data_IF_853105009671
#
_entry.id   IF_853105009671
#
_cell.length_a   1.000
_cell.length_b   1.000
_cell.length_c   1.000
_cell.angle_alpha   90.00
_cell.angle_beta   90.00
_cell.angle_gamma   90.00
#
_symmetry.space_group_name_H-M   'P 1'
#
loop_
_entity.id
_entity.type
_entity.pdbx_description
1 polymer ?
#
# COMPACT_ATOMS: atom_id res chain seq x y z
N UNK A 1 73.05 34.99 -63.86
CA UNK A 1 72.62 34.34 -62.92
C UNK A 1 71.71 33.69 -62.53
N UNK A 2 70.45 32.62 -62.92
CA UNK A 2 69.60 32.32 -62.91
C UNK A 2 69.25 30.61 -62.55
N UNK A 3 68.85 30.40 -61.31
CA UNK A 3 69.11 29.25 -61.33
C UNK A 3 67.75 28.69 -61.14
N UNK A 4 67.13 27.04 -62.02
CA UNK A 4 66.17 26.88 -62.65
C UNK A 4 65.02 26.21 -61.31
N UNK A 5 64.17 26.42 -61.40
CA UNK A 5 62.88 25.72 -60.40
C UNK A 5 62.85 24.53 -60.76
N UNK A 6 62.65 23.39 -59.76
CA UNK A 6 62.47 21.97 -60.21
C UNK A 6 60.65 21.77 -60.37
N UNK A 7 60.59 20.91 -61.13
CA UNK A 7 58.92 20.69 -61.51
C UNK A 7 58.53 19.86 -60.42
N UNK A 8 57.09 20.11 -60.09
CA UNK A 8 56.39 19.48 -59.12
C UNK A 8 56.20 17.73 -59.83
N UNK A 9 55.99 16.78 -58.56
CA UNK A 9 55.78 15.84 -58.44
C UNK A 9 54.64 15.24 -59.06
N UNK A 10 54.66 14.54 -60.18
CA UNK A 10 53.49 13.84 -60.36
C UNK A 10 53.08 12.70 -59.65
N UNK A 11 51.46 12.74 -59.39
CA UNK A 11 50.44 12.26 -58.72
C UNK A 11 50.40 11.03 -58.66
N UNK A 12 50.21 10.07 -58.06
CA UNK A 12 50.54 8.73 -58.42
C UNK A 12 48.86 8.37 -58.53
N UNK A 13 48.67 7.33 -59.79
CA UNK A 13 47.36 6.65 -60.34
C UNK A 13 46.99 5.73 -58.85
N UNK A 14 45.33 6.57 -59.31
CA UNK A 14 44.36 5.67 -58.39
C UNK A 14 44.17 4.50 -58.68
N UNK A 15 44.48 3.43 -57.81
CA UNK A 15 44.08 2.48 -58.28
C UNK A 15 42.64 2.04 -57.58
N UNK A 16 41.86 0.99 -58.67
CA UNK A 16 40.74 0.91 -58.32
C UNK A 16 40.10 -0.17 -56.82
N UNK A 17 39.68 0.26 -56.30
CA UNK A 17 38.77 -0.03 -55.17
C UNK A 17 38.47 -1.35 -55.68
N UNK A 18 38.81 -2.73 -55.45
CA UNK A 18 37.93 -3.62 -55.04
C UNK A 18 36.77 -3.67 -54.07
N UNK A 19 36.07 -3.75 -54.39
CA UNK A 19 34.89 -3.83 -53.40
C UNK A 19 34.68 -5.21 -53.48
N UNK A 20 35.25 -6.01 -52.42
CA UNK A 20 35.09 -6.63 -51.79
C UNK A 20 33.94 -7.14 -51.05
N UNK A 21 32.59 -7.10 -52.15
CA UNK A 21 31.29 -7.31 -51.36
C UNK A 21 31.48 -8.73 -50.55
N UNK A 22 31.26 -9.02 -48.88
CA UNK A 22 31.41 -9.86 -48.74
C UNK A 22 30.59 -10.79 -48.38
N UNK A 23 30.00 -12.11 -48.72
CA UNK A 23 28.46 -12.52 -48.70
C UNK A 23 27.61 -12.27 -47.88
N UNK A 24 26.63 -12.50 -48.12
CA UNK A 24 25.65 -11.87 -47.01
C UNK A 24 25.38 -12.95 -45.86
N UNK A 25 25.81 -12.46 -44.54
CA UNK A 25 25.50 -13.16 -43.42
C UNK A 25 24.72 -14.25 -43.66
N UNK A 26 24.52 -15.81 -43.79
CA UNK A 26 23.40 -16.49 -43.58
C UNK A 26 22.40 -16.28 -42.42
N UNK A 27 21.01 -15.85 -42.40
CA UNK A 27 20.21 -15.14 -41.89
C UNK A 27 19.63 -16.73 -40.69
N UNK A 28 19.86 -16.65 -39.41
CA UNK A 28 19.15 -17.88 -39.03
C UNK A 28 17.79 -17.99 -38.87
N UNK A 29 16.92 -18.68 -38.33
CA UNK A 29 15.57 -19.07 -38.90
C UNK A 29 14.92 -17.38 -38.02
N UNK A 30 15.16 -16.94 -37.02
CA UNK A 30 14.68 -15.77 -36.48
C UNK A 30 15.08 -14.52 -37.60
N UNK A 31 16.37 -14.75 -37.89
CA UNK A 31 16.42 -13.45 -39.12
C UNK A 31 15.46 -13.32 -40.41
N UNK A 32 15.69 -14.80 -40.52
CA UNK A 32 14.37 -15.54 -41.76
C UNK A 32 12.71 -14.43 -41.67
N UNK A 33 12.58 -15.39 -40.64
CA UNK A 33 11.42 -14.66 -40.23
C UNK A 33 10.91 -13.09 -40.12
N UNK A 34 12.12 -12.63 -39.72
CA UNK A 34 12.20 -11.58 -39.07
C UNK A 34 12.23 -10.29 -41.01
N UNK A 35 13.22 -10.58 -41.97
CA UNK A 35 13.30 -10.53 -42.62
C UNK A 35 11.80 -10.53 -43.88
N UNK A 36 11.01 -11.53 -43.57
CA UNK A 36 10.01 -12.25 -44.17
C UNK A 36 9.02 -10.37 -43.93
N UNK A 37 8.76 -10.41 -42.86
CA UNK A 37 7.93 -9.61 -41.86
C UNK A 37 8.46 -7.59 -42.11
N UNK A 38 9.86 -7.98 -42.84
CA UNK A 38 10.52 -6.12 -43.01
C UNK A 38 9.67 -5.25 -44.21
N UNK A 39 9.72 -6.34 -45.13
CA UNK A 39 8.77 -5.56 -46.38
C UNK A 39 7.27 -5.69 -46.42
N UNK A 40 6.82 -6.46 -45.66
CA UNK A 40 5.23 -6.60 -45.69
C UNK A 40 4.31 -5.38 -45.24
N UNK A 41 3.60 -4.95 -45.72
CA UNK A 41 2.39 -3.58 -45.50
C UNK A 41 1.68 -4.11 -44.12
N UNK A 42 1.90 -5.69 -43.42
CA UNK A 42 1.04 -5.58 -42.27
C UNK A 42 2.34 -5.26 -41.24
N UNK A 43 3.75 -5.14 -41.05
CA UNK A 43 4.42 -4.35 -40.23
C UNK A 43 3.95 -2.84 -40.08
N UNK A 44 3.78 -2.17 -40.75
CA UNK A 44 3.62 -0.99 -40.03
C UNK A 44 2.11 -0.74 -39.18
N UNK A 45 0.79 -1.94 -39.51
CA UNK A 45 0.18 -2.20 -39.15
C UNK A 45 -0.18 -2.71 -37.82
N UNK A 46 0.90 -3.66 -37.59
CA UNK A 46 1.24 -4.09 -36.44
C UNK A 46 2.05 -3.60 -35.62
N UNK A 47 2.41 -2.57 -35.85
CA UNK A 47 3.25 -1.15 -35.05
C UNK A 47 2.40 -0.58 -34.37
N UNK A 48 1.39 -0.08 -35.55
CA UNK A 48 -0.19 1.24 -34.74
C UNK A 48 -0.90 0.11 -33.83
N UNK A 49 -1.12 -0.98 -34.03
CA UNK A 49 -1.81 -1.78 -33.18
C UNK A 49 -0.90 -1.58 -32.05
N UNK A 50 0.06 -1.95 -31.81
CA UNK A 50 1.06 -2.52 -30.11
C UNK A 50 0.84 -0.78 -29.68
N UNK A 51 1.41 0.10 -30.70
CA UNK A 51 1.32 1.18 -29.65
C UNK A 51 -0.20 1.31 -29.34
N UNK A 52 -1.08 1.34 -29.73
CA UNK A 52 -2.81 1.53 -29.34
C UNK A 52 -2.72 0.59 -28.66
N UNK A 53 -2.31 -0.34 -28.14
CA UNK A 53 -2.58 -1.84 -27.25
C UNK A 53 -1.56 -1.43 -25.75
N UNK A 54 -0.32 -0.58 -26.29
CA UNK A 54 0.44 0.19 -25.45
C UNK A 54 -0.22 1.39 -24.78
N UNK A 55 -0.72 2.30 -25.65
CA UNK A 55 -1.45 2.79 -24.65
C UNK A 55 -2.95 3.07 -24.12
N UNK A 56 -3.34 1.88 -24.90
CA UNK A 56 -4.89 1.46 -24.05
C UNK A 56 -4.57 0.97 -22.45
N UNK A 57 -3.06 -0.07 -22.82
CA UNK A 57 -2.88 -1.12 -21.23
C UNK A 57 -2.61 0.35 -20.57
N UNK A 58 -1.55 1.57 -20.77
CA UNK A 58 -1.29 2.52 -19.74
C UNK A 58 -2.67 3.01 -18.88
N UNK A 59 -3.52 3.14 -19.97
CA UNK A 59 -5.09 3.88 -19.34
C UNK A 59 -5.74 3.21 -18.26
N UNK A 60 -5.76 1.68 -18.88
CA UNK A 60 -6.84 0.71 -17.73
C UNK A 60 -5.71 0.12 -17.08
N UNK A 61 -4.41 -0.04 -16.85
CA UNK A 61 -3.78 -0.44 -15.83
C UNK A 61 -3.93 0.42 -14.49
N UNK A 62 -4.35 -0.36 -13.78
CA UNK A 62 -4.51 0.35 -12.09
C UNK A 62 -3.35 0.71 -12.33
N UNK A 63 -2.88 2.14 -11.09
CA UNK A 63 -1.54 2.17 -10.38
C UNK A 63 -2.14 2.44 -9.07
N UNK A 64 -1.30 1.59 -8.46
CA UNK A 64 -1.40 0.93 -7.32
C UNK A 64 0.46 1.50 -6.51
N UNK A 65 0.49 2.12 -5.77
CA UNK A 65 1.95 2.11 -5.47
C UNK A 65 2.17 1.23 -4.44
N UNK A 66 1.21 0.92 -3.45
CA UNK A 66 1.81 -0.74 -2.97
C UNK A 66 0.58 -1.63 -3.73
N UNK A 67 1.27 -3.38 -3.63
CA UNK A 67 0.14 -4.02 -3.73
C UNK A 67 -1.18 -4.57 -2.66
N UNK A 68 -2.63 -3.94 -2.83
CA UNK A 68 -3.50 -4.11 -1.94
C UNK A 68 -3.11 -5.58 -1.05
N UNK A 69 -2.65 -5.63 0.17
CA UNK A 69 -2.55 -7.07 1.15
C UNK A 69 -3.95 -6.96 1.69
N UNK A 70 -4.70 -7.94 1.22
CA UNK A 70 -6.17 -8.06 2.49
C UNK A 70 -5.90 -8.66 3.15
N UNK A 71 -5.43 -7.60 4.10
CA UNK A 71 -5.66 -8.16 5.71
C UNK A 71 -6.28 -7.64 6.97
N UNK A 72 -6.98 -8.11 7.67
CA UNK A 72 -8.13 -7.90 8.12
C UNK A 72 -7.47 -7.75 9.87
N UNK A 73 -7.54 -6.45 10.38
CA UNK A 73 -6.80 -6.12 11.88
C UNK A 73 -8.37 -5.67 12.67
N UNK A 74 -8.02 -6.35 13.84
CA UNK A 74 -9.52 -5.28 14.51
C UNK A 74 -8.39 -5.19 16.08
N UNK A 75 -8.54 -4.29 16.61
CA UNK A 75 -8.20 -3.98 18.31
C UNK A 75 -9.29 -4.03 18.81
N UNK A 76 -9.01 -5.06 19.89
CA UNK A 76 -10.15 -5.15 21.13
C UNK A 76 -9.68 -4.11 22.30
N UNK A 77 -10.34 -3.52 22.71
CA UNK A 77 -9.58 -2.55 24.10
C UNK A 77 -10.84 -3.12 24.97
N UNK A 78 -10.25 -2.88 26.33
CA UNK A 78 -10.67 -3.48 27.10
C UNK A 78 -10.36 -2.45 28.61
N UNK A 79 -11.08 -1.94 28.97
CA UNK A 79 -11.07 -1.12 29.96
C UNK A 79 -11.11 -1.61 31.72
N UNK A 80 -10.01 -1.22 32.44
CA UNK A 80 -9.54 -1.95 33.51
C UNK A 80 -9.58 -1.30 34.71
N UNK A 81 -9.97 0.38 35.07
CA UNK A 81 -9.43 1.02 35.99
C UNK A 81 -9.13 0.87 37.22
N UNK A 82 -7.80 1.51 37.04
CA UNK A 82 -7.16 1.16 38.67
C UNK A 82 -6.14 0.04 38.48
N UNK A 83 -6.35 -0.63 37.73
CA UNK A 83 -5.42 -1.95 37.64
C UNK A 83 -4.54 -1.92 37.36
N UNK A 84 -2.97 -2.55 37.56
CA UNK A 84 -1.83 -2.08 36.87
C UNK A 84 -1.89 -3.14 35.69
N UNK A 85 -0.40 -3.00 35.23
CA UNK A 85 -0.53 -3.52 33.49
C UNK A 85 0.02 -5.09 34.31
N UNK A 86 0.51 -5.28 35.14
CA UNK A 86 0.42 -7.20 35.54
C UNK A 86 -0.79 -7.45 35.68
N UNK A 87 -1.78 -7.13 36.53
CA UNK A 87 -3.31 -7.13 36.82
C UNK A 87 -3.60 -7.69 35.41
N UNK A 88 -3.70 -6.51 34.50
CA UNK A 88 -4.32 -6.90 33.31
C UNK A 88 -3.91 -7.73 32.55
N UNK A 89 -2.88 -8.04 32.89
CA UNK A 89 -1.74 -9.30 32.14
C UNK A 89 -2.65 -10.46 32.22
N UNK A 90 -2.61 -10.95 33.69
CA UNK A 90 -3.09 -12.46 33.90
C UNK A 90 -4.40 -12.19 34.05
N UNK A 91 -5.40 -11.02 34.57
CA UNK A 91 -6.58 -11.19 34.80
C UNK A 91 -7.14 -10.98 33.30
N UNK A 92 -6.75 -10.17 32.07
CA UNK A 92 -8.09 -9.96 31.07
C UNK A 92 -6.75 -10.11 29.73
N UNK A 93 -5.66 -9.91 29.50
CA UNK A 93 -5.02 -10.16 28.21
C UNK A 93 -5.09 -11.54 28.22
N UNK A 94 -4.02 -12.35 29.29
CA UNK A 94 -4.24 -13.89 28.96
C UNK A 94 -4.92 -14.50 28.39
N UNK A 95 -6.17 -14.40 29.60
CA UNK A 95 -8.08 -15.18 28.87
C UNK A 95 -7.96 -14.64 27.93
N UNK A 96 -8.20 -13.61 27.38
CA UNK A 96 -8.83 -12.88 26.39
C UNK A 96 -7.62 -13.33 25.04
N UNK A 97 -6.70 -13.82 25.21
CA UNK A 97 -5.59 -14.15 23.82
C UNK A 97 -6.17 -15.58 23.79
N UNK A 98 -6.50 -16.10 24.71
CA UNK A 98 -6.63 -17.58 25.02
C UNK A 98 -8.00 -18.26 23.91
N UNK A 99 -9.02 -17.08 24.23
CA UNK A 99 -10.61 -17.39 23.75
C UNK A 99 -10.63 -16.53 22.35
N UNK A 100 -9.73 -15.59 21.79
CA UNK A 100 -9.43 -15.09 20.53
C UNK A 100 -8.56 -15.96 19.85
N UNK A 101 -7.59 -17.06 20.29
CA UNK A 101 -6.87 -17.60 19.40
C UNK A 101 -8.14 -18.68 18.45
N UNK A 102 -9.09 -19.45 19.49
CA UNK A 102 -10.24 -20.43 18.92
C UNK A 102 -10.44 -19.90 17.93
N UNK A 103 -10.44 -18.15 17.02
CA UNK A 103 -11.53 -17.53 15.76
C UNK A 103 -11.06 -18.49 14.53
N UNK A 104 -11.95 -19.30 14.09
CA UNK A 104 -11.10 -19.82 12.80
C UNK A 104 -10.92 -18.65 11.84
N UNK A 105 -9.55 -18.65 11.44
CA UNK A 105 -8.87 -17.48 10.40
C UNK A 105 -7.69 -16.67 10.99
N UNK A 106 -7.96 -16.59 12.53
CA UNK A 106 -7.12 -15.99 13.19
C UNK A 106 -5.48 -16.64 12.97
N UNK A 107 -4.76 -15.70 12.75
CA UNK A 107 -3.03 -15.96 12.42
C UNK A 107 -2.16 -15.61 13.34
N UNK A 108 -2.34 -14.35 13.93
CA UNK A 108 -1.48 -13.57 15.24
C UNK A 108 -2.70 -13.19 15.85
N UNK A 109 -2.31 -12.98 17.54
CA UNK A 109 -2.35 -12.14 18.38
C UNK A 109 -1.50 -11.61 19.22
N UNK A 110 -1.86 -10.51 19.07
CA UNK A 110 -0.64 -9.47 20.05
C UNK A 110 -1.49 -8.68 21.20
N UNK A 111 -1.20 -9.02 22.45
CA UNK A 111 -1.52 -8.10 23.74
C UNK A 111 -0.50 -7.21 23.72
N UNK A 112 -0.96 -5.56 24.41
CA UNK A 112 -0.26 -4.78 25.37
C UNK A 112 -1.27 -4.47 26.70
N UNK A 113 -0.73 -5.07 27.29
CA UNK A 113 -1.15 -4.92 29.09
C UNK A 113 -0.80 -3.21 29.43
N UNK A 114 -1.73 -1.88 29.51
CA UNK A 114 -1.17 -0.81 30.14
C UNK A 114 -1.89 -0.62 31.47
N UNK A 115 -1.58 0.41 32.49
CA UNK A 115 -2.18 0.57 33.57
C UNK A 115 -4.08 1.55 33.05
N UNK A 116 -4.96 0.49 33.46
CA UNK A 116 -6.06 0.56 32.82
C UNK A 116 -6.58 0.71 32.02
N UNK A 117 -5.84 -0.30 31.22
CA UNK A 117 -6.84 -0.89 29.84
C UNK A 117 -5.84 -2.26 29.58
N UNK A 118 -6.25 -2.71 28.95
CA UNK A 118 -6.05 -4.31 27.83
C UNK A 118 -6.19 -3.92 26.31
N UNK A 119 -5.02 -3.96 25.20
CA UNK A 119 -5.42 -3.63 23.67
C UNK A 119 -4.96 -5.26 23.49
N UNK A 120 -5.81 -5.94 22.57
CA UNK A 120 -5.55 -6.96 21.95
C UNK A 120 -5.72 -6.44 20.29
N UNK A 121 -5.22 -7.07 19.93
CA UNK A 121 -4.99 -6.90 18.34
C UNK A 121 -5.00 -8.27 17.66
N UNK A 122 -5.98 -8.72 16.83
CA UNK A 122 -5.93 -9.57 16.39
C UNK A 122 -5.91 -9.54 14.37
N UNK A 123 -4.96 -10.31 14.05
CA UNK A 123 -4.65 -10.79 13.15
C UNK A 123 -5.13 -11.39 12.45
N UNK A 124 -6.18 -11.60 11.29
CA UNK A 124 -6.87 -12.89 10.42
C UNK A 124 -5.48 -13.42 9.76
N UNK A 125 -5.95 -14.07 8.67
CA UNK A 125 -4.78 -14.94 7.84
C UNK A 125 -5.31 -13.41 7.01
N UNK A 126 -4.71 -13.98 5.61
CA UNK A 126 -4.41 -13.05 4.33
C UNK A 126 -5.82 -13.47 3.04
N UNK A 127 -6.64 -12.93 3.06
CA UNK A 127 -7.26 -13.41 2.21
C UNK A 127 -8.85 -13.72 2.71
N UNK A 128 -8.67 -13.19 3.93
CA UNK A 128 -10.17 -13.76 4.94
C UNK A 128 -10.81 -11.87 4.72
N UNK A 129 -12.72 -12.62 4.08
CA UNK A 129 -13.09 -11.74 3.65
C UNK A 129 -13.65 -10.89 5.38
N UNK A 130 -13.72 -9.53 5.16
CA UNK A 130 -13.39 -8.58 6.45
C UNK A 130 -14.57 -8.68 6.97
N UNK A 131 -15.66 -8.50 6.56
CA UNK A 131 -17.30 -8.80 6.99
C UNK A 131 -17.32 -9.66 7.43
N UNK A 132 -16.65 -10.60 7.50
CA UNK A 132 -16.95 -12.42 7.87
C UNK A 132 -15.82 -12.22 9.11
N UNK A 133 -14.90 -12.31 9.35
CA UNK A 133 -14.17 -12.11 10.31
C UNK A 133 -14.54 -10.90 11.59
N UNK A 134 -14.80 -10.01 11.38
CA UNK A 134 -14.86 -8.78 12.35
C UNK A 134 -16.51 -9.55 12.84
N UNK A 135 -16.95 -10.37 11.83
CA UNK A 135 -18.50 -10.68 12.21
C UNK A 135 -18.35 -12.08 13.83
N UNK A 136 -17.12 -12.94 12.83
CA UNK A 136 -16.54 -13.82 13.72
C UNK A 136 -15.95 -13.42 15.49
N UNK A 137 -15.05 -12.10 15.51
CA UNK A 137 -14.75 -11.77 16.31
C UNK A 137 -15.91 -10.99 16.85
N UNK A 138 -16.51 -10.34 16.69
CA UNK A 138 -17.56 -9.93 17.85
C UNK A 138 -18.69 -10.98 18.14
N UNK A 139 -19.15 -11.65 17.41
CA UNK A 139 -19.65 -13.01 18.18
C UNK A 139 -18.84 -13.74 19.07
N UNK A 140 -17.77 -14.07 18.80
CA UNK A 140 -16.64 -14.56 20.25
C UNK A 140 -16.73 -13.79 21.29
N UNK A 141 -16.19 -12.45 20.98
CA UNK A 141 -16.27 -11.82 22.30
C UNK A 141 -17.28 -11.80 23.20
N UNK A 142 -18.64 -11.51 22.24
CA UNK A 142 -20.06 -11.53 23.10
C UNK A 142 -20.06 -12.73 23.11
N UNK A 143 -20.26 -14.07 23.08
CA UNK A 143 -20.76 -15.25 23.70
C UNK A 143 -20.21 -16.19 24.88
N UNK A 144 -18.91 -15.39 24.96
CA UNK A 144 -17.26 -15.32 26.41
C UNK A 144 -17.23 -14.34 26.71
N UNK A 145 -18.42 -13.44 27.22
CA UNK A 145 -18.31 -11.95 28.29
C UNK A 145 -18.08 -12.68 29.88
N UNK A 146 -18.08 -13.80 29.85
CA UNK A 146 -18.10 -14.35 31.15
C UNK A 146 -16.51 -14.40 31.33
N UNK A 147 -15.39 -14.79 30.48
CA UNK A 147 -14.10 -14.82 30.83
C UNK A 147 -13.77 -13.46 31.73
N UNK A 148 -14.26 -12.55 31.19
CA UNK A 148 -13.98 -11.05 32.00
C UNK A 148 -14.38 -10.91 33.38
N UNK A 149 -13.42 -10.85 34.61
CA UNK A 149 -13.85 -10.56 35.46
C UNK A 149 -14.57 -9.41 36.16
N UNK A 150 -15.87 -9.22 35.71
CA UNK A 150 -16.75 -7.86 35.34
C UNK A 150 -16.75 -7.52 37.30
N UNK A 151 -16.69 -8.39 38.07
CA UNK A 151 -16.98 -8.04 39.46
C UNK A 151 -15.38 -7.27 40.16
N UNK A 152 -14.88 -7.12 39.10
CA UNK A 152 -13.35 -6.49 39.55
C UNK A 152 -13.38 -5.26 38.90
N UNK A 153 -14.34 -4.68 38.01
CA UNK A 153 -14.58 -3.13 37.87
C UNK A 153 -13.69 -3.57 35.82
N UNK A 154 -13.68 -4.77 35.19
CA UNK A 154 -13.33 -4.76 34.02
C UNK A 154 -14.43 -4.40 33.01
N UNK A 155 -14.55 -3.18 32.00
CA UNK A 155 -15.39 -2.72 31.43
C UNK A 155 -15.45 -3.68 30.54
N UNK A 156 -16.64 -3.44 29.26
CA UNK A 156 -17.25 -4.27 28.52
C UNK A 156 -16.17 -3.54 27.01
N UNK A 157 -15.68 -5.06 26.28
CA UNK A 157 -14.51 -5.26 25.30
C UNK A 157 -15.43 -3.70 24.04
N UNK A 158 -14.17 -3.18 23.73
CA UNK A 158 -14.46 -2.40 22.49
C UNK A 158 -13.85 -3.08 21.32
N UNK A 159 -14.34 -3.40 20.44
CA UNK A 159 -14.03 -3.82 19.12
C UNK A 159 -13.69 -2.84 17.74
N UNK A 160 -12.53 -2.47 17.19
CA UNK A 160 -12.80 -1.51 16.02
C UNK A 160 -12.03 -2.05 15.48
N UNK A 161 -12.17 -2.42 13.82
CA UNK A 161 -11.73 -3.01 13.12
C UNK A 161 -10.91 -1.85 12.33
N UNK A 162 -9.31 -2.35 11.55
CA UNK A 162 -8.86 -1.69 11.10
C UNK A 162 -8.18 -2.63 9.69
N UNK A 163 -7.69 -1.46 8.94
CA UNK A 163 -7.33 -2.32 7.82
C UNK A 163 -5.30 -1.66 7.44
N UNK A 164 -4.68 -2.25 6.75
CA UNK A 164 -3.53 -1.97 6.30
C UNK A 164 -3.59 -0.16 5.49
N UNK A 165 -4.62 0.10 5.36
CA UNK A 165 -5.07 1.02 4.51
C UNK A 165 -5.40 2.26 5.75
N UNK A 166 -5.38 2.03 6.55
CA UNK A 166 -6.13 2.85 7.89
C UNK A 166 -5.18 3.81 8.33
N UNK A 167 -4.35 4.60 7.53
CA UNK A 167 -3.62 5.61 7.72
C UNK A 167 -4.62 6.99 7.62
N UNK A 168 -3.80 7.82 8.30
CA UNK A 168 -4.45 9.74 8.62
C UNK A 168 -4.25 10.16 6.86
N UNK A 169 -5.23 10.45 6.13
CA UNK A 169 -4.39 11.15 4.61
C UNK A 169 -4.50 12.22 4.71
N UNK A 170 -5.25 13.20 6.12
CA UNK A 170 -4.97 14.42 5.87
C UNK A 170 -4.54 14.46 7.38
N UNK A 171 -4.14 15.51 7.98
CA UNK A 171 -3.72 16.17 10.01
C UNK A 171 -4.02 17.43 9.16
N UNK A 172 -4.82 18.29 10.03
CA UNK A 172 -5.31 19.60 10.09
C UNK A 172 -4.63 19.80 11.66
N UNK A 173 -4.15 20.88 12.45
CA UNK A 173 -3.90 21.76 13.64
C UNK A 173 -4.47 23.24 13.63
N UNK A 174 -5.27 23.12 14.57
CA UNK A 174 -5.60 24.23 15.04
C UNK A 174 -5.38 24.67 15.85
N UNK A 175 -4.63 26.25 15.48
CA UNK A 175 -4.37 27.15 16.28
C UNK A 175 -4.32 28.80 16.62
N UNK A 176 -4.35 29.70 17.56
CA UNK A 176 -4.68 30.80 17.85
C UNK A 176 -3.83 31.52 18.10
N UNK A 177 -4.15 32.93 17.50
CA UNK A 177 -3.08 33.93 18.00
C UNK A 177 -3.32 34.63 18.76
N UNK A 178 -4.55 34.70 19.40
CA UNK A 178 -5.29 34.92 20.35
C UNK A 178 -4.86 34.22 21.99
N UNK A 179 -4.13 35.45 22.71
CA UNK A 179 -3.92 34.08 23.95
C UNK A 179 -5.31 34.44 24.99
N UNK A 180 -5.98 34.74 24.47
CA UNK A 180 -7.30 34.26 25.28
C UNK A 180 -7.92 33.08 24.87
N UNK A 181 -7.64 32.12 23.57
CA UNK A 181 -8.31 31.59 23.15
C UNK A 181 -7.03 30.35 23.43
N UNK A 182 -7.91 29.32 24.60
CA UNK A 182 -7.48 28.16 24.88
C UNK A 182 -7.85 27.05 24.16
N UNK A 183 -6.93 26.08 25.23
CA UNK A 183 -7.31 24.55 24.15
C UNK A 183 -9.16 24.00 24.44
N UNK A 184 -9.57 24.53 25.02
CA UNK A 184 -11.31 24.04 25.16
C UNK A 184 -11.91 24.87 24.00
N UNK A 185 -11.39 25.91 23.56
CA UNK A 185 -12.42 26.95 22.70
C UNK A 185 -11.77 26.22 21.52
N UNK A 186 -10.13 25.92 20.87
CA UNK A 186 -9.87 25.22 20.05
C UNK A 186 -10.73 23.94 20.07
N UNK A 187 -10.51 23.42 21.22
CA UNK A 187 -11.42 21.68 20.58
C UNK A 187 -13.27 22.00 20.32
N UNK A 188 -13.26 23.04 20.64
CA UNK A 188 -14.75 23.20 20.37
C UNK A 188 -15.46 23.75 18.62
N UNK A 189 -14.46 24.57 18.29
CA UNK A 189 -14.03 24.28 17.16
C UNK A 189 -13.95 23.27 16.13
N UNK A 190 -13.05 22.47 16.80
CA UNK A 190 -11.88 21.15 15.67
C UNK A 190 -13.60 20.22 16.29
N UNK A 191 -13.94 19.92 17.34
CA UNK A 191 -15.64 19.12 17.17
C UNK A 191 -16.18 19.83 16.19
N UNK A 192 -16.63 20.50 16.05
CA UNK A 192 -17.40 21.40 15.03
C UNK A 192 -17.17 20.61 13.38
N UNK A 193 -15.44 21.26 13.64
CA UNK A 193 -14.89 21.08 12.14
C UNK A 193 -15.20 19.23 12.13
N UNK A 194 -15.08 18.46 12.83
CA UNK A 194 -14.65 17.57 12.55
C UNK A 194 -16.62 16.75 12.24
N UNK A 195 -17.58 17.19 12.91
CA UNK A 195 -18.82 16.91 12.63
C UNK A 195 -18.96 17.17 10.95
N UNK A 196 -18.93 18.13 10.61
CA UNK A 196 -18.83 18.93 9.02
C UNK A 196 -17.91 17.85 8.22
N UNK A 197 -16.51 17.35 8.31
CA UNK A 197 -15.86 16.44 7.68
C UNK A 197 -16.28 14.66 7.83
N UNK A 198 -17.09 14.25 8.63
CA UNK A 198 -17.87 13.12 8.90
C UNK A 198 -18.97 13.65 7.92
N UNK A 199 -19.57 14.37 7.05
CA UNK A 199 -20.45 14.61 6.51
C UNK A 199 -20.22 14.32 4.92
N UNK A 200 -18.91 14.56 4.72
CA UNK A 200 -18.16 14.44 2.95
C UNK A 200 -18.30 12.85 3.17
N UNK A 201 -18.97 12.75 1.38
CA UNK A 201 -18.64 11.58 1.26
C UNK A 201 -17.36 11.10 0.74
N UNK A 202 -17.21 9.49 1.22
CA UNK A 202 -16.08 8.73 1.08
C UNK A 202 -15.29 9.26 2.45
N UNK A 203 -15.58 9.89 3.21
CA UNK A 203 -14.76 9.84 4.77
C UNK A 203 -14.89 8.70 5.38
N UNK A 204 -14.13 8.02 5.95
CA UNK A 204 -14.59 6.97 6.89
C UNK A 204 -14.28 7.26 8.41
N UNK A 205 -13.37 7.84 8.30
CA UNK A 205 -12.91 8.05 10.54
C UNK A 205 -12.43 9.50 10.34
N UNK A 206 -13.33 10.46 11.30
CA UNK A 206 -12.60 11.50 11.54
C UNK A 206 -12.48 11.82 13.03
N UNK A 207 -11.51 12.27 13.59
CA UNK A 207 -11.55 12.08 15.13
C UNK A 207 -10.71 13.37 15.68
N UNK A 208 -10.76 13.93 16.69
CA UNK A 208 -10.20 15.23 16.76
C UNK A 208 -9.16 14.94 18.66
N UNK A 209 -7.76 14.68 18.46
CA UNK A 209 -7.56 14.34 19.31
C UNK A 209 -6.90 15.73 20.67
#
# INVERSE_FOLDING_TARGET
MTEPTPDPPSAPASAPASTNASPPPKLGLSGRIAAGFQNTEITPLLAIVGLLLGLFAILVTPREEEPQINVTFADVFIPFPGASASEIEHLVAGPAEQVLSEIQGVKHIYSVSRPGMAVITVRFKVGEDRTAAIVRLSSKVRSNEDWLPRNLGVGQPIIKPKGIDDVPILTATLWSKDDNVGAYELGKVAHAIEQEIKRVRGTRDVYTI
#
